data_IF_240825578488
#
_entry.id   IF_240825578488
#
_cell.length_a   1.000
_cell.length_b   1.000
_cell.length_c   1.000
_cell.angle_alpha   90.00
_cell.angle_beta   90.00
_cell.angle_gamma   90.00
#
_symmetry.space_group_name_H-M   'P 1'
#
loop_
_entity.id
_entity.type
_entity.pdbx_description
1 polymer ?
#
# COMPACT_ATOMS: atom_id res chain seq x y z
N UNK A 1 -2.17 -11.21 0.47
CA UNK A 1 -0.39 -11.31 0.07
C UNK A 1 0.44 -12.57 0.48
N UNK A 2 0.57 -12.62 1.87
CA UNK A 2 1.64 -13.35 2.77
C UNK A 2 1.74 -15.12 2.28
N UNK A 3 0.37 -15.50 2.02
CA UNK A 3 -0.28 -16.90 2.15
C UNK A 3 0.11 -17.13 0.42
N UNK A 4 0.59 -16.19 -0.58
CA UNK A 4 0.79 -17.21 -1.53
C UNK A 4 -0.63 -16.78 -2.77
N UNK A 5 -1.63 -16.41 -2.32
CA UNK A 5 -2.19 -15.58 -3.17
C UNK A 5 -1.78 -15.52 -4.64
N UNK A 6 -0.90 -14.84 -4.55
CA UNK A 6 0.24 -13.96 -5.89
C UNK A 6 0.77 -14.30 -6.52
N UNK A 7 1.17 -15.88 -6.12
CA UNK A 7 2.01 -16.75 -6.62
C UNK A 7 2.47 -16.86 -7.98
N UNK A 8 1.50 -16.73 -8.61
CA UNK A 8 1.69 -16.65 -10.17
C UNK A 8 1.74 -15.03 -10.42
N UNK A 9 1.27 -13.99 -9.93
CA UNK A 9 1.95 -12.56 -10.33
C UNK A 9 0.82 -12.00 -9.60
N UNK A 10 0.89 -10.75 -9.63
CA UNK A 10 -0.06 -10.28 -9.09
C UNK A 10 -0.49 -8.49 -10.02
N UNK A 11 -1.80 -8.39 -10.06
CA UNK A 11 -1.63 -6.99 -10.72
C UNK A 11 -0.79 -5.72 -10.51
N UNK A 12 -0.78 -4.84 -11.88
CA UNK A 12 -0.04 -3.81 -11.21
C UNK A 12 -0.90 -2.62 -11.03
N UNK A 13 -1.40 -2.85 -9.37
CA UNK A 13 -2.32 -2.03 -8.59
C UNK A 13 -1.33 -1.28 -8.17
N UNK A 14 -1.32 0.18 -7.85
CA UNK A 14 -0.21 1.30 -6.87
C UNK A 14 -1.47 1.51 -6.22
N UNK A 15 -0.60 1.10 -4.69
CA UNK A 15 -1.60 1.68 -3.46
C UNK A 15 -0.92 2.85 -2.53
N UNK A 16 -1.25 3.79 -2.37
CA UNK A 16 -1.01 4.56 -1.39
C UNK A 16 -0.88 4.08 0.29
N UNK A 17 0.48 4.32 0.71
CA UNK A 17 0.91 3.10 2.22
C UNK A 17 0.69 4.17 3.14
N UNK A 18 -0.81 4.41 3.65
CA UNK A 18 -0.49 5.11 5.34
C UNK A 18 -0.56 4.03 6.69
N UNK A 19 0.22 4.58 7.35
CA UNK A 19 0.47 3.61 8.53
C UNK A 19 -0.44 4.17 9.45
N UNK A 20 -1.05 2.96 10.16
CA UNK A 20 -2.12 3.47 11.24
C UNK A 20 -2.02 4.17 12.17
N UNK A 21 -0.13 4.37 12.86
CA UNK A 21 0.00 5.74 13.84
C UNK A 21 0.28 6.65 13.30
N UNK A 22 0.49 6.87 11.93
CA UNK A 22 0.43 8.15 11.62
C UNK A 22 -0.94 8.86 11.45
N UNK A 23 -2.12 7.89 11.02
CA UNK A 23 -3.42 8.09 10.75
C UNK A 23 -4.07 8.21 12.03
N UNK A 24 -3.49 8.00 13.17
CA UNK A 24 -4.05 8.00 14.40
C UNK A 24 -3.44 9.43 15.61
N UNK A 25 -1.95 9.93 14.89
CA UNK A 25 -1.34 10.58 15.15
C UNK A 25 -2.15 12.28 14.75
N UNK A 26 -2.73 12.45 13.20
CA UNK A 26 -3.06 13.26 12.76
C UNK A 26 -4.30 13.87 13.13
N UNK A 27 -5.33 13.28 13.58
CA UNK A 27 -6.39 14.35 14.44
C UNK A 27 -6.08 14.73 15.72
N UNK A 28 -5.32 14.52 16.73
CA UNK A 28 -4.71 14.41 17.81
C UNK A 28 -4.04 16.33 17.20
N UNK A 29 -2.91 15.96 16.21
CA UNK A 29 -1.91 17.13 15.97
C UNK A 29 -3.13 18.30 15.32
N UNK A 30 -3.93 17.69 14.39
CA UNK A 30 -4.78 18.94 14.14
C UNK A 30 -6.31 19.05 15.25
N UNK A 31 -6.52 18.77 16.22
CA UNK A 31 -7.16 19.10 17.22
C UNK A 31 -6.23 20.30 18.55
N UNK A 32 -5.37 20.04 18.22
CA UNK A 32 -3.50 21.12 19.21
C UNK A 32 -3.33 22.20 18.36
N UNK A 33 -3.63 21.76 16.77
CA UNK A 33 -3.57 23.08 16.16
C UNK A 33 -4.79 24.72 15.86
N UNK A 34 -4.35 25.24 16.05
CA UNK A 34 -5.65 26.57 16.29
C UNK A 34 -6.35 26.97 14.37
N UNK A 35 -5.01 26.70 14.21
CA UNK A 35 -4.86 26.86 12.78
C UNK A 35 -5.15 25.79 11.79
N UNK A 36 -5.58 24.65 12.20
CA UNK A 36 -5.59 23.63 11.05
C UNK A 36 -6.98 23.74 10.93
N UNK A 37 -7.36 23.47 9.21
CA UNK A 37 -8.51 23.63 9.12
C UNK A 37 -9.26 22.64 7.39
N UNK A 38 -10.10 22.10 7.33
CA UNK A 38 -10.45 21.76 6.36
C UNK A 38 -9.78 19.99 5.41
N UNK A 39 -9.69 19.66 4.98
CA UNK A 39 -8.80 18.07 4.74
C UNK A 39 -8.01 17.82 4.66
N UNK A 40 -7.36 16.88 5.70
CA UNK A 40 -6.00 16.49 5.37
C UNK A 40 -5.57 15.09 4.51
N UNK A 41 -4.88 14.73 4.19
CA UNK A 41 -4.44 13.33 3.67
C UNK A 41 -3.23 13.39 4.08
N UNK A 42 -3.31 11.91 5.10
CA UNK A 42 -1.93 11.12 5.50
C UNK A 42 -1.93 9.71 3.78
N UNK A 43 -0.77 10.03 3.81
CA UNK A 43 -0.11 9.11 2.80
C UNK A 43 1.49 8.65 3.22
N UNK A 44 2.30 7.69 2.84
CA UNK A 44 3.28 8.16 2.88
C UNK A 44 3.95 8.75 1.28
N UNK A 45 5.13 8.42 1.89
CA UNK A 45 6.19 9.10 0.66
C UNK A 45 6.13 8.50 -0.89
N UNK A 46 5.50 7.45 -1.45
CA UNK A 46 5.16 7.00 -2.33
C UNK A 46 3.90 6.19 -2.37
N UNK A 47 3.47 5.82 -3.36
CA UNK A 47 2.38 4.21 -3.82
C UNK A 47 3.46 3.56 -3.63
N UNK A 48 2.98 2.19 -3.14
CA UNK A 48 3.72 0.72 -3.73
C UNK A 48 2.57 0.00 -4.37
N UNK A 49 3.20 -0.97 -5.43
CA UNK A 49 2.24 -2.14 -6.00
C UNK A 49 2.69 -3.15 -5.01
N UNK A 50 1.42 -4.44 -5.06
CA UNK A 50 1.99 -5.81 -4.54
C UNK A 50 2.72 -6.25 -4.40
N UNK A 51 3.69 -6.04 -5.98
CA UNK A 51 5.23 -6.68 -6.25
C UNK A 51 6.53 -6.01 -5.37
N UNK A 52 5.86 -4.38 -5.40
CA UNK A 52 7.05 -3.69 -4.22
C UNK A 52 6.97 -4.01 -3.11
N UNK A 53 5.34 -4.05 -2.76
CA UNK A 53 5.61 -4.29 -1.21
C UNK A 53 6.43 -6.15 -0.72
N UNK A 54 5.95 -7.02 -1.98
CA UNK A 54 6.50 -8.53 -1.83
C UNK A 54 8.11 -8.53 -1.93
N UNK A 55 8.44 -7.54 -2.56
CA UNK A 55 10.06 -7.36 -2.73
C UNK A 55 10.61 -6.97 -1.74
N UNK A 56 10.12 -5.98 -0.52
CA UNK A 56 9.78 -5.62 0.72
C UNK A 56 10.02 -6.60 1.72
N UNK A 57 9.14 -7.35 1.61
CA UNK A 57 8.99 -8.27 2.39
C UNK A 57 9.92 -9.96 2.33
N UNK A 58 10.45 -10.03 1.15
CA UNK A 58 10.90 -11.52 0.45
C UNK A 58 12.32 -11.53 1.34
N UNK A 59 13.65 -10.78 1.76
CA UNK A 59 14.40 -11.07 2.56
C UNK A 59 13.74 -11.79 3.92
N UNK A 60 13.02 -11.11 4.51
CA UNK A 60 12.61 -11.35 6.00
C UNK A 60 11.16 -12.58 5.97
N UNK A 61 10.71 -12.97 4.70
CA UNK A 61 9.12 -14.05 4.63
C UNK A 61 9.91 -15.24 5.18
N UNK A 62 9.21 -16.27 5.92
CA UNK A 62 9.67 -17.55 6.36
C UNK A 62 9.63 -18.59 4.63
N UNK A 63 9.22 -18.02 3.91
CA UNK A 63 8.63 -18.74 2.57
C UNK A 63 8.53 -17.93 1.35
N UNK A 64 9.84 -17.34 0.51
CA UNK A 64 9.70 -16.46 0.07
C UNK A 64 9.49 -16.49 -1.45
N UNK A 65 9.24 -18.00 -1.64
CA UNK A 65 9.00 -18.20 -2.85
C UNK A 65 7.12 -18.74 -3.20
N UNK A 66 6.57 -18.23 -2.31
CA UNK A 66 4.85 -17.73 -1.93
C UNK A 66 4.82 -16.31 -2.94
N UNK A 67 5.40 -15.54 -2.99
CA UNK A 67 5.75 -14.25 -2.78
C UNK A 67 5.47 -13.81 -4.40
N UNK A 68 4.59 -13.19 -4.94
CA UNK A 68 4.71 -12.46 -6.54
C UNK A 68 6.17 -12.11 -6.90
N UNK A 69 6.61 -12.73 -8.00
CA UNK A 69 7.82 -12.67 -8.89
C UNK A 69 7.72 -11.50 -9.87
N UNK A 70 6.65 -11.05 -10.32
CA UNK A 70 5.70 -10.36 -11.75
C UNK A 70 4.67 -9.68 -11.73
N UNK A 71 4.44 -8.74 -12.32
CA UNK A 71 3.01 -8.47 -12.48
C UNK A 71 2.27 -9.04 -14.02
N UNK A 72 0.97 -9.33 -13.39
CA UNK A 72 0.49 -10.17 -14.52
C UNK A 72 0.10 -9.02 -15.93
N UNK A 73 0.44 -9.32 -16.92
CA UNK A 73 0.39 -8.75 -18.13
C UNK A 73 -1.11 -8.17 -18.54
N UNK A 74 -1.46 -6.82 -18.85
CA UNK A 74 -2.51 -6.30 -19.00
C UNK A 74 -3.02 -6.94 -19.71
N UNK A 75 -2.85 -7.30 -20.62
CA UNK A 75 -4.01 -8.09 -21.58
C UNK A 75 -4.54 -9.63 -21.15
N UNK A 76 -3.76 -9.96 -20.13
CA UNK A 76 -4.22 -11.22 -19.39
C UNK A 76 -5.44 -10.78 -18.32
N UNK A 77 -5.18 -9.57 -17.64
CA UNK A 77 -6.06 -8.82 -16.86
C UNK A 77 -7.60 -8.23 -17.35
N UNK A 78 -7.31 -8.14 -18.83
CA UNK A 78 -8.32 -7.75 -19.23
C UNK A 78 -9.67 -8.46 -19.66
N UNK A 79 -8.98 -9.84 -20.24
CA UNK A 79 -9.64 -11.61 -20.48
C UNK A 79 -10.01 -11.44 -19.17
N UNK A 80 -9.19 -11.55 -18.08
CA UNK A 80 -10.01 -12.52 -16.82
C UNK A 80 -11.05 -11.60 -16.00
N UNK A 81 -10.53 -10.39 -16.35
CA UNK A 81 -11.18 -8.96 -15.45
C UNK A 81 -12.48 -9.39 -15.00
N UNK A 82 -13.50 -9.52 -16.53
CA UNK A 82 -14.94 -9.37 -16.17
C UNK A 82 -15.42 -10.50 -15.10
N UNK A 83 -14.63 -11.79 -15.17
CA UNK A 83 -15.18 -12.87 -14.44
C UNK A 83 -14.91 -12.93 -13.05
N UNK A 84 -13.87 -11.95 -12.20
CA UNK A 84 -13.52 -11.42 -11.31
C UNK A 84 -14.27 -9.86 -10.85
N UNK A 85 -15.39 -9.65 -11.53
CA UNK A 85 -15.89 -8.12 -11.25
C UNK A 85 -15.17 -6.99 -11.48
N UNK A 86 -14.16 -6.69 -12.42
CA UNK A 86 -13.53 -5.79 -12.82
C UNK A 86 -13.82 -5.46 -14.22
N UNK A 87 -14.28 -4.57 -14.60
CA UNK A 87 -14.63 -3.79 -15.69
C UNK A 87 -13.38 -3.39 -16.83
N UNK A 88 -13.51 -3.55 -17.75
CA UNK A 88 -12.68 -3.30 -18.62
C UNK A 88 -11.93 -1.53 -18.50
N UNK A 89 -13.20 -0.68 -18.17
CA UNK A 89 -13.39 0.61 -17.91
C UNK A 89 -11.73 0.72 -17.08
N UNK A 90 -12.26 0.32 -15.91
CA UNK A 90 -11.54 0.19 -14.66
C UNK A 90 -10.06 0.16 -15.05
N UNK A 91 -10.25 -1.26 -15.42
CA UNK A 91 -8.90 -2.11 -15.90
C UNK A 91 -7.55 -0.94 -16.70
N UNK A 92 -8.36 -0.46 -17.59
CA UNK A 92 -7.90 0.29 -18.57
C UNK A 92 -7.35 1.72 -17.29
N UNK A 93 -8.06 2.22 -16.61
CA UNK A 93 -7.87 3.20 -15.98
C UNK A 93 -6.92 2.99 -14.42
N UNK A 94 -6.54 1.93 -14.08
CA UNK A 94 -6.09 1.75 -12.56
C UNK A 94 -4.96 0.64 -12.80
N UNK A 95 -4.65 0.02 -13.56
CA UNK A 95 -4.04 -1.14 -14.09
C UNK A 95 -2.33 -0.37 -14.85
N UNK A 96 -1.15 -0.76 -14.18
CA UNK A 96 -0.07 -0.14 -14.49
C UNK A 96 -0.06 1.31 -14.38
N UNK A 97 -0.57 2.00 -13.61
CA UNK A 97 -0.99 3.61 -13.34
C UNK A 97 -0.45 3.60 -11.63
N UNK A 98 0.75 4.41 -11.76
CA UNK A 98 1.16 4.68 -11.03
C UNK A 98 0.77 6.29 -10.53
N UNK A 99 0.48 6.97 -8.99
CA UNK A 99 0.29 8.27 -8.29
C UNK A 99 1.01 8.46 -7.27
N UNK A 100 1.51 9.56 -7.29
CA UNK A 100 1.65 10.30 -5.70
C UNK A 100 0.88 11.01 -5.28
N UNK A 101 0.28 11.03 -4.14
CA UNK A 101 -0.45 11.60 -3.33
C UNK A 101 0.08 12.95 -2.75
N UNK A 102 -0.54 13.61 -2.64
CA UNK A 102 -0.26 14.91 -2.24
C UNK A 102 -0.42 15.34 -0.74
N UNK A 103 0.52 14.82 0.17
CA UNK A 103 0.52 14.70 1.67
C UNK A 103 1.31 15.82 2.61
N UNK A 104 1.44 17.15 1.71
CA UNK A 104 2.41 18.11 2.14
C UNK A 104 1.52 18.90 3.04
N UNK A 105 0.60 19.19 3.03
CA UNK A 105 -0.34 20.12 3.92
C UNK A 105 -0.33 19.90 5.50
N UNK A 106 -0.24 17.85 5.82
CA UNK A 106 -0.31 17.33 6.82
C UNK A 106 1.16 17.67 7.90
N UNK A 107 2.46 17.50 6.70
CA UNK A 107 3.52 18.07 7.27
C UNK A 107 3.54 18.94 7.61
N UNK A 108 3.43 19.99 6.65
CA UNK A 108 3.61 22.25 6.84
C UNK A 108 3.11 22.41 7.94
N UNK A 109 1.30 21.86 8.12
CA UNK A 109 0.34 22.66 8.50
C UNK A 109 0.45 21.84 10.42
N UNK A 110 0.79 19.99 9.96
CA UNK A 110 0.25 19.20 11.53
C UNK A 110 1.93 19.05 12.45
N UNK A 111 3.10 19.07 11.31
CA UNK A 111 3.95 18.52 11.73
C UNK A 111 3.88 16.94 11.83
N UNK A 112 3.44 16.57 10.94
CA UNK A 112 3.70 15.00 10.61
C UNK A 112 4.75 14.67 10.46
N UNK A 113 5.88 13.57 10.56
CA UNK A 113 6.70 12.61 9.83
C UNK A 113 6.07 11.55 9.39
N UNK A 114 6.34 11.07 8.43
CA UNK A 114 5.70 9.74 8.07
C UNK A 114 7.01 8.55 8.38
N UNK A 115 6.80 7.69 8.78
CA UNK A 115 7.05 6.41 8.46
C UNK A 115 8.02 6.24 7.38
N UNK A 116 9.24 5.58 7.06
CA UNK A 116 9.72 5.15 6.20
C UNK A 116 8.80 3.44 5.87
N UNK A 117 8.41 3.48 4.50
CA UNK A 117 7.48 2.23 3.88
C UNK A 117 8.08 0.81 4.18
N UNK A 118 9.14 0.68 3.80
CA UNK A 118 10.13 -0.26 4.15
C UNK A 118 9.84 -0.70 5.68
N UNK A 119 9.81 -0.08 6.89
CA UNK A 119 9.24 -0.38 8.43
C UNK A 119 7.88 -0.34 7.90
N UNK A 120 7.36 0.01 7.73
CA UNK A 120 5.54 0.22 7.73
C UNK A 120 5.30 -1.80 7.19
N UNK A 121 6.09 -1.90 6.00
CA UNK A 121 5.68 -2.87 5.44
C UNK A 121 6.35 -4.25 6.00
N UNK A 122 7.51 -4.15 6.68
CA UNK A 122 8.12 -5.32 7.60
C UNK A 122 7.63 -5.19 8.87
N UNK A 123 6.81 -4.08 9.39
CA UNK A 123 5.56 -4.33 10.86
C UNK A 123 4.90 -4.57 10.46
N UNK A 124 4.03 -4.23 9.39
CA UNK A 124 2.60 -5.13 8.65
C UNK A 124 3.17 -6.77 8.61
N UNK A 125 4.37 -7.05 7.94
CA UNK A 125 4.40 -8.58 8.05
C UNK A 125 4.85 -9.35 9.43
N UNK A 126 5.16 -8.77 10.49
CA UNK A 126 6.09 -9.36 11.33
C UNK A 126 4.23 -9.42 12.71
N UNK A 127 3.56 -8.12 12.55
CA UNK A 127 2.30 -8.35 12.81
C UNK A 127 1.73 -9.64 12.23
N UNK A 128 1.68 -9.31 10.98
CA UNK A 128 0.39 -10.98 10.06
C UNK A 128 1.16 -12.56 10.57
N UNK A 129 2.43 -12.40 10.81
CA UNK A 129 3.45 -13.52 11.61
C UNK A 129 3.03 -13.80 12.79
N UNK A 130 2.68 -12.95 13.73
CA UNK A 130 2.08 -13.53 15.46
C UNK A 130 0.77 -13.58 15.41
N UNK A 131 -0.37 -13.20 14.28
CA UNK A 131 -1.27 -14.11 14.26
C UNK A 131 -1.55 -15.69 13.73
N UNK A 132 -0.17 -16.19 13.62
CA UNK A 132 -0.34 -17.62 13.10
C UNK A 132 0.47 -18.54 14.03
N UNK A 133 1.09 -17.53 14.64
CA UNK A 133 1.25 -18.55 16.61
C UNK A 133 0.87 -18.38 17.57
N UNK A 134 -0.60 -17.65 17.52
CA UNK A 134 -1.57 -17.43 18.65
C UNK A 134 -3.14 -18.47 18.02
#
# INVERSE_FOLDING_TARGET
>A
MYRGENKMGAPELQYPIADVRDVTEAPVKAGETPNANGRYIIDGDHSLSILDMANLVRPIHKRPSLLPKKNLPKLILFAVGPFMGLSWKWIGANIGIGYKVNHQKSVRELGLVYRPVENIVRDHYQSWLSTLSA
#
